data_IF_644815543459
#
_entry.id   IF_644815543459
#
_cell.length_a   1.000
_cell.length_b   1.000
_cell.length_c   1.000
_cell.angle_alpha   90.00
_cell.angle_beta   90.00
_cell.angle_gamma   90.00
#
_symmetry.space_group_name_H-M   'P 1'
#
loop_
_entity.id
_entity.type
_entity.pdbx_description
1 polymer ?
#
# COMPACT_ATOMS: atom_id res chain seq x y z
N UNK A 1 -28.71 4.09 16.94
CA UNK A 1 -27.20 3.55 16.63
C UNK A 1 -26.68 4.67 15.24
N UNK A 2 -27.31 5.07 15.14
CA UNK A 2 -26.85 6.23 13.47
C UNK A 2 -26.08 7.43 13.76
N UNK A 3 -26.53 7.79 15.20
CA UNK A 3 -26.04 9.08 15.60
C UNK A 3 -24.52 9.52 16.63
N UNK A 4 -24.01 8.26 16.89
CA UNK A 4 -22.90 8.45 17.62
C UNK A 4 -21.37 8.57 16.54
N UNK A 5 -21.86 8.20 15.51
CA UNK A 5 -20.73 8.24 14.65
C UNK A 5 -20.53 9.43 13.60
N UNK A 6 -21.62 10.16 14.04
CA UNK A 6 -21.94 11.38 12.83
C UNK A 6 -20.94 12.81 13.53
N UNK A 7 -20.18 13.11 14.97
CA UNK A 7 -19.90 13.77 15.51
C UNK A 7 -18.71 14.05 15.90
N UNK A 8 -17.74 12.94 15.50
CA UNK A 8 -16.35 12.98 16.04
C UNK A 8 -15.46 13.18 14.77
N UNK A 9 -16.40 12.87 13.80
CA UNK A 9 -15.58 12.93 12.38
C UNK A 9 -15.91 14.40 11.50
N UNK A 10 -16.71 14.55 11.51
CA UNK A 10 -17.29 16.17 11.29
C UNK A 10 -15.93 17.46 11.50
N UNK A 11 -15.39 17.44 13.13
CA UNK A 11 -14.13 17.96 13.23
C UNK A 11 -13.35 17.78 12.61
N UNK A 12 -12.88 16.60 12.29
CA UNK A 12 -11.64 16.22 11.25
C UNK A 12 -11.80 16.63 10.12
N UNK A 13 -12.80 15.54 9.34
CA UNK A 13 -12.98 15.45 7.83
C UNK A 13 -13.76 16.84 7.13
N UNK A 14 -14.07 18.07 7.75
CA UNK A 14 -14.39 19.09 7.00
C UNK A 14 -13.31 20.06 5.97
N UNK A 15 -12.01 19.70 6.72
CA UNK A 15 -10.78 20.28 6.45
C UNK A 15 -9.87 19.45 5.07
N UNK A 16 -10.21 18.19 5.41
CA UNK A 16 -9.09 17.08 4.28
C UNK A 16 -9.48 17.67 2.85
N UNK A 17 -10.63 17.54 2.69
CA UNK A 17 -11.14 18.07 1.47
C UNK A 17 -10.95 19.07 0.19
N UNK A 18 -10.09 19.80 0.80
CA UNK A 18 -10.11 21.49 0.47
C UNK A 18 -8.83 21.42 0.06
N UNK A 19 -7.42 20.29 0.28
CA UNK A 19 -6.42 20.34 -0.38
C UNK A 19 -5.59 19.75 -1.17
N UNK A 20 -6.39 18.43 -1.90
CA UNK A 20 -5.97 17.61 -2.92
C UNK A 20 -5.80 18.33 -4.30
N UNK A 21 -5.45 19.73 -4.63
CA UNK A 21 -5.31 20.52 -5.54
C UNK A 21 -3.90 20.71 -6.00
N UNK A 22 -2.58 20.76 -5.06
CA UNK A 22 -1.74 21.40 -5.22
C UNK A 22 -0.05 20.01 -5.18
N UNK A 23 0.85 20.51 -5.81
CA UNK A 23 1.78 20.14 -6.58
C UNK A 23 2.32 18.25 -5.31
N UNK A 24 2.19 17.39 -6.05
CA UNK A 24 2.39 16.21 -5.06
C UNK A 24 3.80 16.01 -4.77
N UNK A 25 5.14 16.73 -5.32
CA UNK A 25 6.39 16.54 -5.37
C UNK A 25 7.44 17.50 -5.21
N UNK A 26 7.07 18.92 -5.77
CA UNK A 26 8.20 20.00 -5.67
C UNK A 26 7.68 20.21 -4.19
N UNK A 27 6.67 20.29 -3.71
CA UNK A 27 6.44 21.36 -2.27
C UNK A 27 6.33 20.62 -1.04
N UNK A 28 6.17 19.09 -0.80
CA UNK A 28 6.62 18.24 0.31
C UNK A 28 7.45 18.51 1.51
N UNK A 29 8.92 18.90 0.78
CA UNK A 29 9.95 19.22 1.43
C UNK A 29 9.91 20.65 2.18
N UNK A 30 9.04 21.37 1.31
CA UNK A 30 8.81 23.29 1.52
C UNK A 30 7.68 23.07 2.53
N UNK A 31 6.51 21.82 2.71
CA UNK A 31 5.82 21.96 3.91
C UNK A 31 6.76 21.56 5.40
N UNK A 32 7.41 20.44 5.18
CA UNK A 32 8.15 20.18 6.37
C UNK A 32 9.09 21.02 6.94
N UNK A 33 8.69 22.01 8.06
CA UNK A 33 10.19 22.88 8.83
C UNK A 33 10.94 22.28 9.18
N UNK A 34 11.24 20.75 9.38
CA UNK A 34 12.32 20.30 9.83
C UNK A 34 11.57 18.55 10.25
N UNK A 35 13.10 18.29 10.33
CA UNK A 35 12.58 16.80 9.91
C UNK A 35 13.27 15.92 11.34
N UNK A 36 12.93 14.48 11.71
CA UNK A 36 13.16 13.98 12.66
C UNK A 36 13.87 12.46 12.34
N UNK A 37 14.93 11.99 12.47
CA UNK A 37 15.54 10.40 11.80
C UNK A 37 14.86 9.56 13.01
N UNK A 38 14.24 9.97 14.29
CA UNK A 38 13.68 8.83 14.53
C UNK A 38 11.94 9.38 15.33
N UNK A 39 11.28 7.82 14.99
CA UNK A 39 9.69 8.53 15.24
C UNK A 39 9.75 8.81 16.67
N UNK A 40 9.16 9.75 17.10
CA UNK A 40 9.01 10.06 18.26
C UNK A 40 7.40 9.50 18.86
N UNK A 41 7.84 9.82 20.54
CA UNK A 41 6.31 9.33 21.22
C UNK A 41 5.21 9.87 20.84
N UNK A 42 5.24 11.41 20.46
CA UNK A 42 4.17 12.31 20.03
C UNK A 42 3.86 12.07 18.22
N UNK A 43 4.74 11.91 17.41
CA UNK A 43 4.48 11.11 16.24
C UNK A 43 4.17 9.88 16.27
N UNK A 44 4.58 8.87 16.71
CA UNK A 44 3.61 7.65 17.14
C UNK A 44 2.02 7.93 17.32
N UNK A 45 1.93 8.73 18.29
CA UNK A 45 0.56 8.99 18.84
C UNK A 45 -0.31 9.32 17.89
N UNK A 46 0.09 10.06 16.83
CA UNK A 46 -0.90 10.60 15.78
C UNK A 46 -1.01 9.72 14.60
N UNK A 47 -0.03 8.41 14.28
CA UNK A 47 0.07 7.45 14.01
C UNK A 47 -0.97 6.46 14.13
N UNK A 48 -0.80 6.67 15.32
CA UNK A 48 -2.06 5.33 16.06
C UNK A 48 -3.47 5.68 15.95
N UNK A 49 -3.65 7.48 15.95
CA UNK A 49 -5.27 7.92 16.10
C UNK A 49 -5.20 7.87 14.45
N UNK A 50 -4.45 8.41 13.20
CA UNK A 50 -5.26 8.44 12.17
C UNK A 50 -4.51 7.01 11.13
N UNK A 51 -3.67 6.53 11.17
CA UNK A 51 -3.45 5.54 10.32
C UNK A 51 -4.07 3.87 11.20
N UNK A 52 -3.49 4.25 12.44
CA UNK A 52 -4.05 3.05 13.51
C UNK A 52 -5.70 2.75 13.58
N UNK A 53 -6.09 3.55 12.71
CA UNK A 53 -7.89 3.57 12.75
C UNK A 53 -8.43 2.45 12.41
N UNK A 54 -9.71 2.15 12.74
CA UNK A 54 -9.90 0.68 11.92
C UNK A 54 -10.72 1.11 10.52
N UNK A 55 -11.03 2.33 9.83
CA UNK A 55 -10.93 2.67 8.95
C UNK A 55 -9.61 2.42 8.07
N UNK A 56 -8.79 3.33 8.33
CA UNK A 56 -7.34 2.94 7.95
C UNK A 56 -6.77 1.45 7.36
N UNK A 57 -6.86 0.75 8.22
CA UNK A 57 -6.58 -0.27 8.54
C UNK A 57 -7.43 -1.23 7.52
N UNK A 58 -8.35 -1.24 7.53
CA UNK A 58 -8.99 -1.43 6.52
C UNK A 58 -9.50 -1.39 5.11
N UNK A 59 -8.74 0.08 4.79
CA UNK A 59 -8.43 0.78 3.36
C UNK A 59 -7.25 0.27 3.11
N UNK A 60 -6.50 0.01 3.47
CA UNK A 60 -5.27 -0.27 3.56
C UNK A 60 -4.59 -1.94 2.97
N UNK A 61 -5.33 -2.51 3.84
CA UNK A 61 -5.60 -3.94 3.75
C UNK A 61 -6.38 -4.17 1.97
N UNK A 62 -7.40 -3.57 2.56
CA UNK A 62 -8.47 -4.27 1.02
C UNK A 62 -7.82 -3.50 -0.21
N UNK A 63 -7.03 -2.38 -0.18
CA UNK A 63 -6.57 -1.66 -1.18
C UNK A 63 -5.46 -3.47 -1.55
N UNK A 64 -4.55 -3.86 -1.01
CA UNK A 64 -3.78 -4.49 -1.64
C UNK A 64 -4.32 -6.15 -1.76
N UNK A 65 -5.23 -6.61 -1.00
CA UNK A 65 -5.92 -7.26 -1.76
C UNK A 65 -6.69 -7.57 -2.43
N UNK A 66 -7.33 -6.23 -3.12
CA UNK A 66 -8.10 -6.34 -4.43
C UNK A 66 -7.51 -6.01 -5.36
N UNK A 67 -6.23 -5.50 -5.30
CA UNK A 67 -5.33 -5.47 -6.28
C UNK A 67 -4.37 -6.59 -6.95
N UNK A 68 -3.81 -7.30 -5.63
CA UNK A 68 -3.30 -8.44 -5.81
C UNK A 68 -4.43 -10.09 -6.43
N UNK A 69 -5.68 -9.69 -5.94
CA UNK A 69 -6.44 -11.37 -6.03
C UNK A 69 -7.49 -10.90 -6.88
N UNK A 70 -7.55 -10.00 -8.03
CA UNK A 70 -8.67 -9.40 -8.59
C UNK A 70 -8.93 -10.38 -9.76
N UNK A 71 -7.99 -10.99 -10.29
CA UNK A 71 -8.37 -12.18 -11.43
C UNK A 71 -8.35 -13.66 -10.37
N UNK A 72 -8.97 -13.65 -9.83
CA UNK A 72 -9.64 -15.18 -8.62
C UNK A 72 -10.61 -14.76 -8.65
N UNK A 73 -11.19 -13.30 -8.97
CA UNK A 73 -12.47 -13.31 -8.62
C UNK A 73 -13.93 -13.38 -9.83
N UNK A 74 -15.03 -14.06 -9.49
CA UNK A 74 -15.39 -14.21 -10.55
C UNK A 74 -15.87 -12.96 -10.96
N UNK A 75 -16.65 -12.65 -11.88
CA UNK A 75 -17.41 -11.57 -12.76
C UNK A 75 -18.83 -10.68 -11.78
N UNK A 76 -19.46 -12.17 -10.74
CA UNK A 76 -20.43 -11.61 -9.73
C UNK A 76 -19.60 -10.82 -8.88
N UNK A 77 -18.31 -11.72 -8.21
CA UNK A 77 -17.30 -10.75 -7.03
C UNK A 77 -17.15 -9.94 -7.00
N UNK A 78 -16.46 -9.73 -8.29
CA UNK A 78 -15.75 -8.27 -9.00
C UNK A 78 -16.84 -7.14 -9.15
N UNK A 79 -18.26 -7.18 -9.50
CA UNK A 79 -19.34 -6.38 -9.35
C UNK A 79 -19.35 -6.38 -8.16
N UNK A 80 -19.75 -7.08 -7.38
CA UNK A 80 -20.21 -6.64 -5.74
C UNK A 80 -18.96 -5.41 -5.21
N UNK A 81 -17.73 -6.09 -5.04
CA UNK A 81 -16.73 -5.38 -4.94
C UNK A 81 -16.94 -3.61 -5.68
N UNK A 82 -17.12 -3.55 -6.37
CA UNK A 82 -17.47 -2.27 -7.11
C UNK A 82 -18.32 -1.32 -7.04
N UNK A 83 -19.67 -2.13 -6.83
CA UNK A 83 -20.44 -1.70 -5.83
C UNK A 83 -20.44 -1.06 -4.19
N UNK A 84 -19.52 -1.66 -3.78
CA UNK A 84 -19.60 -1.60 -2.44
C UNK A 84 -18.23 -0.25 -2.42
N UNK A 85 -17.24 -0.19 -3.32
CA UNK A 85 -16.50 0.78 -3.85
C UNK A 85 -15.71 0.79 -5.07
N UNK A 86 -16.06 1.91 -5.54
CA UNK A 86 -15.68 2.01 -6.90
C UNK A 86 -13.93 2.23 -7.23
N UNK A 87 -13.29 2.57 -5.90
CA UNK A 87 -11.93 2.79 -5.64
C UNK A 87 -10.75 1.55 -5.78
N UNK A 88 -11.68 0.38 -5.25
CA UNK A 88 -11.80 -1.04 -5.12
C UNK A 88 -11.39 -1.85 -6.40
N UNK A 89 -12.40 -1.45 -7.18
CA UNK A 89 -13.16 -2.51 -8.32
C UNK A 89 -12.64 -1.60 -9.77
N UNK A 90 -11.63 -0.47 -9.63
CA UNK A 90 -11.38 -0.06 -10.71
C UNK A 90 -9.62 0.18 -11.01
N UNK A 91 -8.93 -0.58 -9.82
CA UNK A 91 -7.17 -0.30 -10.11
C UNK A 91 -6.96 -1.68 -11.16
N UNK A 92 -5.88 -0.93 -11.65
CA UNK A 92 -4.85 -1.26 -12.75
C UNK A 92 -4.51 -2.92 -12.57
N UNK A 93 -5.01 -3.32 -13.36
CA UNK A 93 -4.58 -5.14 -13.44
C UNK A 93 -3.26 -5.41 -12.96
N UNK A 94 -3.06 -6.12 -12.42
CA UNK A 94 -1.36 -6.30 -11.95
C UNK A 94 -0.34 -7.60 -13.19
N UNK A 95 -1.46 -7.76 -14.55
CA UNK A 95 -1.07 -8.53 -15.42
C UNK A 95 -2.01 -8.44 -16.67
N UNK A 96 -1.38 -8.08 -17.54
CA UNK A 96 0.06 -8.40 -17.77
C UNK A 96 0.67 -7.35 -17.43
N UNK A 97 2.53 -7.36 -16.81
CA UNK A 97 2.93 -6.69 -15.81
C UNK A 97 3.11 -5.19 -16.78
N UNK A 98 3.65 -4.15 -16.47
CA UNK A 98 3.90 -2.45 -16.94
C UNK A 98 5.31 -3.21 -17.93
N UNK A 99 5.17 -2.55 -19.25
CA UNK A 99 6.15 -3.14 -19.89
C UNK A 99 5.69 -4.45 -20.96
N UNK A 100 4.93 -4.96 -20.50
CA UNK A 100 4.94 -5.90 -21.57
C UNK A 100 4.15 -6.45 -22.73
N UNK A 101 3.35 -5.13 -22.43
CA UNK A 101 2.55 -4.84 -24.06
C UNK A 101 2.84 -3.24 -24.20
N UNK A 102 2.37 -3.21 -26.00
CA UNK A 102 2.23 -1.72 -25.80
C UNK A 102 1.09 -0.47 -25.22
N UNK A 103 0.01 -1.18 -23.85
CA UNK A 103 -0.17 -0.64 -23.88
C UNK A 103 -0.30 -0.12 -22.34
N UNK A 104 -0.01 1.07 -21.85
CA UNK A 104 0.13 1.63 -20.80
C UNK A 104 -0.76 0.85 -19.55
N UNK A 105 0.47 0.00 -18.92
CA UNK A 105 -0.16 -0.24 -17.48
C UNK A 105 0.09 0.40 -16.46
N UNK A 106 -1.05 0.98 -15.70
CA UNK A 106 -0.74 1.95 -14.65
C UNK A 106 -0.74 1.78 -12.82
N UNK A 107 -0.52 0.01 -13.02
CA UNK A 107 -0.26 -0.67 -11.81
C UNK A 107 0.74 -0.23 -11.17
N UNK A 108 2.17 0.07 -11.35
CA UNK A 108 3.18 0.32 -10.21
C UNK A 108 3.14 1.74 -10.01
N UNK A 109 2.81 2.34 -10.82
CA UNK A 109 2.45 3.84 -10.39
C UNK A 109 1.35 4.02 -9.52
N UNK A 110 0.19 3.70 -9.62
CA UNK A 110 -1.05 3.41 -8.15
C UNK A 110 -0.58 2.77 -6.73
N UNK A 111 0.94 1.45 -6.82
CA UNK A 111 1.51 1.27 -5.84
C UNK A 111 2.39 2.98 -5.20
N UNK A 112 2.95 3.47 -6.34
CA UNK A 112 3.61 4.78 -5.59
C UNK A 112 3.15 5.63 -5.23
N UNK A 113 1.87 5.76 -5.86
CA UNK A 113 0.72 7.26 -5.41
C UNK A 113 0.00 6.84 -4.72
N UNK A 114 -0.65 5.67 -4.00
CA UNK A 114 -1.15 5.07 -2.55
C UNK A 114 -0.26 6.05 -1.66
N UNK A 115 0.99 5.16 -1.54
CA UNK A 115 2.02 5.49 -0.33
C UNK A 115 2.00 6.62 -0.30
N UNK A 116 2.65 7.18 -1.71
CA UNK A 116 3.14 8.82 -1.70
C UNK A 116 1.81 9.88 -0.76
N UNK A 117 0.57 9.29 -1.04
CA UNK A 117 -1.11 10.21 -0.53
C UNK A 117 -0.76 9.98 0.92
N UNK A 118 -0.52 8.33 1.59
CA UNK A 118 -0.41 8.07 3.15
C UNK A 118 0.85 8.78 3.64
N UNK A 119 1.91 9.43 2.83
CA UNK A 119 3.20 10.13 3.59
C UNK A 119 2.66 11.53 3.51
N UNK A 120 1.70 12.02 2.27
CA UNK A 120 1.29 13.46 2.63
C UNK A 120 0.43 13.90 3.54
N UNK A 121 -0.43 13.05 3.96
CA UNK A 121 -1.75 12.90 4.44
C UNK A 121 -0.79 12.70 6.40
N UNK A 122 -0.26 11.99 6.37
CA UNK A 122 0.90 11.99 8.01
C UNK A 122 1.82 13.18 7.91
N UNK A 123 1.78 13.60 6.72
CA UNK A 123 3.39 14.71 7.00
C UNK A 123 2.11 16.32 7.34
N UNK A 124 1.30 16.62 6.78
CA UNK A 124 0.21 17.02 6.68
C UNK A 124 -0.18 17.62 8.52
N UNK A 125 -0.90 16.02 8.86
CA UNK A 125 -1.16 16.16 10.08
C UNK A 125 -0.27 16.35 11.02
N UNK A 126 1.44 16.19 10.94
CA UNK A 126 2.31 16.43 11.75
C UNK A 126 2.50 17.95 11.62
N UNK A 127 2.28 18.27 10.56
CA UNK A 127 2.81 20.49 10.28
C UNK A 127 1.84 21.04 10.83
N UNK A 128 0.31 20.55 10.68
CA UNK A 128 -0.55 21.53 11.11
C UNK A 128 -0.47 21.21 12.85
N UNK A 129 -0.31 20.10 13.79
CA UNK A 129 -0.13 20.04 15.24
C UNK A 129 1.54 20.82 15.61
N UNK A 130 2.36 20.99 14.68
CA UNK A 130 3.81 21.66 15.03
C UNK A 130 4.71 21.06 15.62
N UNK A 131 4.66 19.91 14.84
CA UNK A 131 6.00 18.58 14.63
C UNK A 131 6.73 18.62 13.69
N UNK A 132 7.82 17.95 13.84
CA UNK A 132 8.69 17.74 12.39
C UNK A 132 8.25 16.75 11.73
N UNK A 133 8.64 16.34 10.42
CA UNK A 133 8.24 15.51 9.73
C UNK A 133 9.40 14.39 9.91
N UNK A 134 8.60 12.98 9.77
CA UNK A 134 9.47 11.93 10.02
C UNK A 134 10.69 11.85 8.57
N UNK A 135 11.82 11.58 8.69
CA UNK A 135 12.50 11.76 7.90
C UNK A 135 12.59 10.41 6.90
N UNK A 136 12.62 10.45 5.71
CA UNK A 136 12.87 8.92 4.94
C UNK A 136 14.04 8.35 5.31
N UNK A 137 14.01 6.78 5.16
CA UNK A 137 15.65 6.14 4.79
C UNK A 137 16.27 7.12 3.99
N UNK A 138 17.35 7.53 3.50
CA UNK A 138 18.58 7.84 2.68
C UNK A 138 19.44 6.46 2.15
N UNK A 139 19.58 6.16 3.04
CA UNK A 139 19.66 4.78 2.78
C UNK A 139 19.17 3.57 3.46
N UNK A 140 19.00 2.29 2.79
CA UNK A 140 18.08 0.88 3.51
C UNK A 140 19.26 1.00 4.69
N UNK A 141 19.09 0.62 6.11
CA UNK A 141 19.53 0.54 7.54
C UNK A 141 20.57 -0.76 6.98
N UNK A 142 22.31 -1.06 7.80
CA UNK A 142 22.72 -2.24 7.91
C UNK A 142 21.74 -2.96 9.05
N UNK A 143 22.25 -4.59 9.16
CA UNK A 143 21.30 -5.11 9.72
C UNK A 143 21.57 -4.79 11.76
N UNK A 144 22.57 -4.44 12.16
CA UNK A 144 22.75 -4.24 13.17
C UNK A 144 23.54 -2.63 13.40
N UNK A 145 22.22 -1.67 12.46
CA UNK A 145 21.84 0.00 12.93
C UNK A 145 21.18 -0.11 14.22
N UNK A 146 21.95 1.01 14.85
CA UNK A 146 21.70 1.49 16.58
C UNK A 146 20.46 1.83 16.80
N UNK A 147 19.71 2.74 15.60
CA UNK A 147 18.35 3.09 15.55
C UNK A 147 17.31 2.35 14.99
N UNK A 148 17.61 1.15 13.99
CA UNK A 148 16.68 0.29 13.19
C UNK A 148 17.52 -1.13 13.06
N UNK A 149 17.23 -1.72 14.05
CA UNK A 149 18.03 -3.27 13.88
C UNK A 149 17.02 -3.96 13.70
N UNK A 150 17.83 -4.71 12.64
CA UNK A 150 16.81 -5.63 12.34
C UNK A 150 16.38 -6.58 13.58
N UNK A 151 15.16 -7.36 13.76
CA UNK A 151 14.63 -7.67 14.79
C UNK A 151 14.96 -9.14 14.97
N UNK A 152 15.64 -10.04 15.84
CA UNK A 152 16.52 -11.05 16.10
C UNK A 152 15.98 -11.92 15.98
N UNK A 153 14.25 -12.23 16.02
CA UNK A 153 13.40 -13.26 15.87
C UNK A 153 13.47 -13.92 14.53
N UNK A 154 13.72 -14.49 13.85
CA UNK A 154 13.82 -15.46 12.34
C UNK A 154 12.85 -16.26 12.60
N UNK A 155 11.41 -16.28 12.56
CA UNK A 155 10.35 -17.66 12.39
C UNK A 155 10.62 -18.32 10.84
N UNK A 156 11.36 -17.49 10.09
CA UNK A 156 11.66 -17.89 8.79
C UNK A 156 12.95 -18.42 8.26
N UNK A 157 13.27 -18.64 9.12
CA UNK A 157 15.46 -19.00 9.41
C UNK A 157 15.54 -20.29 8.02
N UNK A 158 14.52 -21.23 8.26
CA UNK A 158 14.42 -22.64 7.49
C UNK A 158 13.66 -22.65 6.19
N UNK A 159 13.04 -21.53 5.61
CA UNK A 159 12.64 -21.25 4.29
C UNK A 159 14.10 -20.66 3.33
N UNK A 160 13.53 -21.10 2.05
CA UNK A 160 14.94 -20.89 1.20
C UNK A 160 15.09 -19.40 0.94
N UNK A 161 14.14 -18.88 1.35
CA UNK A 161 13.74 -17.17 0.71
C UNK A 161 13.57 -16.26 2.32
N UNK A 162 14.61 -16.92 3.20
CA UNK A 162 14.36 -16.06 4.57
C UNK A 162 14.73 -14.68 4.24
N UNK A 163 14.12 -13.90 4.64
CA UNK A 163 14.18 -12.45 4.36
C UNK A 163 15.07 -11.79 5.56
N UNK A 164 15.28 -12.12 6.77
CA UNK A 164 16.40 -11.76 7.57
C UNK A 164 17.57 -12.38 7.00
N UNK A 165 18.10 -13.44 6.12
CA UNK A 165 19.00 -14.52 5.67
C UNK A 165 20.16 -13.17 4.66
N UNK A 166 21.51 -13.79 4.83
CA UNK A 166 22.04 -13.34 3.95
C UNK A 166 21.95 -13.21 2.59
N UNK A 167 21.33 -13.65 2.01
CA UNK A 167 20.67 -14.06 0.48
C UNK A 167 19.71 -12.77 0.86
N UNK A 168 18.98 -12.82 1.49
CA UNK A 168 18.16 -11.54 1.07
C UNK A 168 18.90 -10.17 1.52
N UNK A 169 19.36 -9.96 2.22
CA UNK A 169 20.58 -9.09 2.30
C UNK A 169 21.04 -8.24 1.28
N UNK A 170 21.57 -9.67 0.62
CA UNK A 170 22.37 -9.32 -0.93
C UNK A 170 21.24 -8.59 -1.84
N UNK A 171 20.25 -9.30 -1.82
CA UNK A 171 19.82 -8.57 -2.80
C UNK A 171 18.91 -6.76 -2.63
N UNK A 172 18.43 -6.74 -1.31
CA UNK A 172 17.97 -5.51 -0.40
C UNK A 172 19.79 -4.68 -1.18
N UNK A 173 20.82 -5.26 -0.75
CA UNK A 173 22.06 -4.19 -1.18
C UNK A 173 21.87 -4.28 -2.66
N UNK A 174 21.79 -4.49 -3.59
CA UNK A 174 22.15 -4.78 -4.86
C UNK A 174 20.61 -3.81 -5.20
N UNK A 175 19.58 -4.17 -5.23
CA UNK A 175 18.53 -3.58 -5.85
C UNK A 175 18.20 -2.18 -5.06
N UNK A 176 18.69 -2.08 -4.20
CA UNK A 176 18.75 -0.27 -3.73
C UNK A 176 19.38 0.63 -4.66
N UNK A 177 20.29 0.16 -5.24
CA UNK A 177 21.35 0.79 -5.91
C UNK A 177 21.06 0.75 -7.45
N UNK A 178 20.24 -0.13 -8.08
CA UNK A 178 19.06 -0.16 -9.48
C UNK A 178 18.13 0.99 -8.91
N UNK A 179 17.73 1.09 -8.33
CA UNK A 179 16.28 2.09 -7.88
C UNK A 179 17.18 3.31 -7.67
N UNK A 180 18.47 3.60 -7.63
CA UNK A 180 19.08 5.12 -7.25
C UNK A 180 19.95 5.47 -8.79
N UNK A 181 20.03 4.52 -9.64
CA UNK A 181 21.20 4.33 -10.91
C UNK A 181 20.10 5.24 -11.90
N UNK A 182 20.25 6.42 -12.35
CA UNK A 182 19.69 7.16 -13.18
C UNK A 182 19.50 6.98 -14.69
N UNK A 183 20.95 5.81 -15.26
CA UNK A 183 20.57 4.81 -16.73
C UNK A 183 19.47 3.71 -16.54
N UNK A 184 19.64 3.07 -15.05
CA UNK A 184 17.92 2.16 -15.06
C UNK A 184 16.94 2.70 -15.26
N UNK A 185 16.95 4.46 -14.41
CA UNK A 185 16.00 4.85 -14.01
C UNK A 185 15.13 5.81 -15.02
N UNK A 186 16.15 5.93 -16.42
CA UNK A 186 15.59 6.80 -17.67
C UNK A 186 15.11 5.59 -18.68
N UNK A 187 15.76 4.26 -18.88
CA UNK A 187 15.37 3.26 -19.17
C UNK A 187 13.73 2.59 -19.07
N UNK A 188 13.14 3.07 -18.01
CA UNK A 188 11.89 2.75 -17.85
C UNK A 188 10.90 3.65 -17.03
N UNK A 189 9.52 3.04 -17.12
CA UNK A 189 8.84 3.84 -17.25
C UNK A 189 8.31 4.04 -15.52
N UNK A 190 7.93 4.81 -14.98
CA UNK A 190 7.14 4.91 -13.38
C UNK A 190 7.07 3.73 -12.91
N UNK A 191 6.21 3.53 -13.81
CA UNK A 191 5.06 2.32 -13.59
C UNK A 191 6.02 0.90 -13.71
N UNK A 192 6.79 0.54 -14.86
CA UNK A 192 7.65 -0.28 -14.23
C UNK A 192 8.78 -0.21 -13.22
N UNK A 193 9.14 0.56 -12.84
CA UNK A 193 10.02 1.01 -11.56
C UNK A 193 9.38 0.50 -10.36
N UNK A 194 7.87 1.40 -10.47
CA UNK A 194 6.83 1.09 -9.35
C UNK A 194 6.79 -0.13 -9.30
N UNK A 195 5.85 -1.74 -9.99
CA UNK A 195 6.08 -2.79 -10.19
C UNK A 195 7.32 -3.33 -9.51
N UNK A 196 8.47 -3.19 -10.11
CA UNK A 196 9.72 -3.87 -9.84
C UNK A 196 9.70 -3.42 -8.50
N UNK A 197 9.69 -2.37 -7.83
CA UNK A 197 10.12 -2.21 -6.44
C UNK A 197 9.05 -2.27 -5.27
N UNK A 198 7.58 -2.37 -5.43
CA UNK A 198 6.62 -3.63 -5.19
C UNK A 198 6.90 -5.26 -5.22
N UNK A 199 7.20 -5.80 -5.80
CA UNK A 199 7.58 -7.59 -6.29
C UNK A 199 8.99 -7.24 -5.56
N UNK A 200 9.87 -6.79 -5.57
CA UNK A 200 11.36 -7.17 -5.31
C UNK A 200 11.55 -6.76 -3.63
N UNK A 201 12.16 -5.76 -3.39
CA UNK A 201 12.79 -4.98 -2.68
C UNK A 201 11.77 -4.31 -1.31
N UNK A 202 10.47 -3.86 -1.68
CA UNK A 202 9.51 -3.50 -0.57
C UNK A 202 9.17 -4.44 0.03
N UNK A 203 8.89 -5.51 -0.98
CA UNK A 203 7.69 -6.53 0.19
C UNK A 203 9.03 -7.26 0.80
N UNK A 204 10.53 -7.39 0.81
CA UNK A 204 11.57 -8.20 1.49
C UNK A 204 11.60 -7.36 2.38
N UNK A 205 11.49 -5.79 2.32
CA UNK A 205 12.00 -4.42 3.95
C UNK A 205 10.88 -4.98 4.87
N UNK A 206 9.62 -5.20 4.65
CA UNK A 206 8.56 -5.61 5.16
C UNK A 206 8.78 -6.76 6.09
N UNK A 207 9.25 -8.42 5.71
CA UNK A 207 9.11 -8.75 6.01
C UNK A 207 10.61 -9.12 7.45
N UNK A 208 11.55 -8.47 6.16
CA UNK A 208 12.87 -8.27 6.87
C UNK A 208 12.80 -7.51 8.56
N UNK A 209 12.22 -6.42 8.63
CA UNK A 209 11.43 -5.84 9.52
C UNK A 209 10.51 -6.30 10.56
N UNK A 210 9.82 -7.22 9.88
CA UNK A 210 8.83 -7.97 10.68
C UNK A 210 9.44 -8.75 12.02
N UNK A 211 9.22 -8.05 13.28
CA UNK A 211 9.44 -8.86 14.56
C UNK A 211 8.29 -10.03 14.28
N UNK A 212 8.55 -11.36 14.96
CA UNK A 212 7.55 -12.37 15.17
C UNK A 212 6.25 -11.74 15.18
N UNK A 213 4.96 -12.01 14.71
CA UNK A 213 3.97 -11.98 15.43
C UNK A 213 3.75 -12.11 17.00
N UNK A 214 3.12 -11.08 17.42
CA UNK A 214 2.82 -11.69 19.10
C UNK A 214 1.77 -12.77 19.31
N UNK A 215 1.99 -13.68 20.09
CA UNK A 215 0.68 -14.54 20.54
C UNK A 215 -0.64 -14.43 20.53
N UNK A 216 -1.26 -14.87 19.46
CA UNK A 216 -2.66 -14.57 19.70
C UNK A 216 -3.02 -13.31 18.62
N UNK A 217 -2.07 -12.89 18.42
CA UNK A 217 -1.79 -11.66 17.06
C UNK A 217 -2.10 -12.84 15.97
N UNK A 218 -2.71 -13.93 15.85
CA UNK A 218 -2.93 -14.59 14.61
C UNK A 218 -4.27 -13.91 13.74
N UNK A 219 -3.70 -13.16 12.89
CA UNK A 219 -4.68 -12.18 12.39
C UNK A 219 -5.70 -13.47 11.22
N UNK A 220 -6.87 -13.15 11.68
CA UNK A 220 -7.71 -13.91 10.77
C UNK A 220 -7.77 -14.30 9.87
N UNK A 221 -7.68 -15.86 9.64
CA UNK A 221 -7.56 -16.23 7.98
C UNK A 221 -8.88 -16.29 7.47
N UNK A 222 -10.23 -16.06 7.79
CA UNK A 222 -11.21 -15.88 7.48
C UNK A 222 -11.84 -14.48 7.27
N UNK A 223 -11.10 -13.91 6.27
CA UNK A 223 -10.70 -12.19 6.57
C UNK A 223 -12.19 -11.56 6.27
N UNK A 224 -13.62 -12.05 5.79
CA UNK A 224 -14.52 -12.11 6.02
C UNK A 224 -14.81 -10.95 6.95
N UNK A 225 -14.42 -11.40 8.21
CA UNK A 225 -14.45 -11.29 9.45
C UNK A 225 -13.65 -9.66 10.18
N UNK A 226 -12.67 -9.16 9.03
CA UNK A 226 -12.15 -7.81 8.86
C UNK A 226 -13.02 -6.98 8.68
N UNK A 227 -14.13 -7.23 7.75
CA UNK A 227 -15.27 -6.13 7.53
C UNK A 227 -16.36 -5.52 8.68
N UNK A 228 -16.40 -6.52 9.57
CA UNK A 228 -17.52 -7.07 10.16
C UNK A 228 -17.19 -5.84 11.40
N UNK A 229 -18.59 -4.90 12.28
CA UNK A 229 -18.42 -3.75 12.56
C UNK A 229 -17.85 -4.49 14.49
N UNK A 230 -17.61 -5.81 14.42
CA UNK A 230 -17.50 -6.55 15.81
C UNK A 230 -15.80 -7.06 15.51
N UNK A 231 -14.76 -6.86 14.83
CA UNK A 231 -13.77 -6.83 14.16
C UNK A 231 -12.97 -5.65 14.83
N UNK A 232 -13.84 -4.17 14.59
CA UNK A 232 -13.40 -3.28 15.19
C UNK A 232 -13.10 -3.23 17.23
N UNK A 233 -14.08 -4.05 17.64
CA UNK A 233 -13.60 -4.12 19.32
C UNK A 233 -12.52 -5.26 19.46
N UNK A 234 -11.84 -6.07 18.64
CA UNK A 234 -11.02 -6.78 18.92
C UNK A 234 -9.36 -6.50 19.19
N UNK A 235 -8.49 -7.23 19.54
CA UNK A 235 -6.95 -6.88 19.82
C UNK A 235 -6.65 -6.50 18.58
N UNK A 236 -7.19 -6.25 17.54
CA UNK A 236 -6.64 -5.92 16.41
C UNK A 236 -7.02 -4.45 15.50
N UNK A 237 -7.60 -3.76 16.63
CA UNK A 237 -7.22 -2.39 17.14
C UNK A 237 -6.40 -2.01 17.76
N UNK A 238 -5.69 -2.83 18.45
CA UNK A 238 -4.75 -2.00 19.29
C UNK A 238 -3.76 -1.28 18.67
N UNK A 239 -2.91 0.04 18.76
CA UNK A 239 -1.74 0.08 18.51
C UNK A 239 -1.20 -0.55 18.92
N UNK A 240 -1.10 -1.80 19.49
CA UNK A 240 0.17 -2.62 19.66
C UNK A 240 0.20 -3.82 18.54
N UNK A 241 -0.72 -3.64 18.24
CA UNK A 241 -1.20 -4.86 16.59
C UNK A 241 0.02 -3.85 15.58
N UNK A 242 1.02 -3.74 14.95
CA UNK A 242 1.23 -3.19 14.00
C UNK A 242 2.83 -4.49 13.50
N UNK A 243 2.02 -5.28 13.55
CA UNK A 243 3.17 -6.60 12.86
C UNK A 243 2.63 -5.56 11.21
N UNK A 244 4.38 -6.08 11.04
CA UNK A 244 5.29 -5.44 9.83
C UNK A 244 4.71 -5.99 8.29
N UNK A 245 4.37 -7.24 8.46
CA UNK A 245 4.40 -8.41 7.22
C UNK A 245 2.76 -8.32 6.71
N UNK A 246 2.34 -8.10 7.34
CA UNK A 246 0.45 -7.63 7.10
C UNK A 246 0.18 -6.21 6.79
N UNK A 247 -0.48 -5.98 5.42
CA UNK A 247 -0.74 -4.47 5.29
C UNK A 247 -1.88 -4.23 6.18
N UNK A 248 -2.82 -5.03 7.11
CA UNK A 248 -4.09 -4.01 7.74
C UNK A 248 -3.17 -3.58 9.09
N UNK A 249 -1.61 -3.57 9.42
CA UNK A 249 -1.00 -3.19 10.32
C UNK A 249 0.18 -2.36 10.44
N UNK A 250 0.75 -2.49 8.97
CA UNK A 250 2.17 -2.51 9.09
C UNK A 250 2.30 -0.90 9.01
N UNK A 251 1.41 0.20 8.69
CA UNK A 251 1.45 1.58 8.78
C UNK A 251 0.93 2.07 10.10
N UNK A 252 1.05 1.18 11.04
CA UNK A 252 1.06 1.53 12.49
C UNK A 252 2.52 1.20 12.96
N UNK A 253 3.69 0.67 12.21
CA UNK A 253 4.84 0.62 12.80
C UNK A 253 5.63 1.78 12.29
N UNK A 254 6.75 1.79 13.07
CA UNK A 254 7.56 3.08 12.87
C UNK A 254 8.06 2.99 11.69
N UNK A 255 8.97 1.68 11.37
CA UNK A 255 9.78 1.36 10.40
C UNK A 255 8.98 1.48 8.66
N UNK A 256 7.47 1.62 9.02
CA UNK A 256 6.54 1.43 8.01
C UNK A 256 7.33 3.11 7.24
N UNK A 257 7.15 4.14 7.88
CA UNK A 257 7.15 5.51 7.31
C UNK A 257 8.54 5.54 7.01
N UNK A 258 9.49 5.13 7.54
CA UNK A 258 11.12 5.16 7.24
C UNK A 258 11.36 4.21 5.73
N UNK A 259 10.99 3.68 5.95
CA UNK A 259 10.87 2.20 4.50
C UNK A 259 9.65 3.03 3.07
N UNK A 260 8.57 3.60 3.54
CA UNK A 260 7.69 4.19 2.60
C UNK A 260 8.52 5.62 2.31
N UNK A 261 8.86 5.96 3.35
CA UNK A 261 9.85 7.36 2.85
C UNK A 261 10.42 6.94 1.76
N UNK A 262 11.79 6.14 1.62
CA UNK A 262 12.78 5.63 0.59
C UNK A 262 12.41 5.32 -0.10
N UNK A 263 10.60 4.52 -0.18
CA UNK A 263 10.00 4.02 -1.59
C UNK A 263 9.87 5.45 -2.28
N UNK A 264 9.47 6.74 -1.81
CA UNK A 264 8.74 8.00 -1.87
C UNK A 264 9.94 8.43 -2.45
N UNK A 265 11.49 8.53 -2.00
CA UNK A 265 12.44 9.31 -2.82
C UNK A 265 13.08 8.84 -4.20
N UNK A 266 12.64 7.07 -4.44
CA UNK A 266 12.87 6.85 -5.17
C UNK A 266 12.06 7.51 -6.86
N UNK A 267 10.99 7.80 -6.46
CA UNK A 267 9.83 8.68 -7.31
C UNK A 267 11.05 9.82 -7.68
N UNK A 268 11.08 10.43 -6.83
CA UNK A 268 11.83 11.84 -6.49
C UNK A 268 13.57 11.21 -7.67
N UNK A 269 13.97 10.19 -7.71
CA UNK A 269 15.28 10.36 -8.52
C UNK A 269 15.08 10.11 -9.61
N UNK A 270 13.69 9.24 -10.12
CA UNK A 270 12.84 9.14 -11.56
C UNK A 270 12.83 10.23 -12.22
N UNK A 271 12.14 11.26 -11.10
CA UNK A 271 11.67 12.48 -11.83
C UNK A 271 13.14 13.41 -12.33
N UNK A 272 14.20 13.64 -11.40
CA UNK A 272 15.29 13.94 -11.55
C UNK A 272 16.28 12.91 -12.87
N UNK A 273 16.24 11.48 -12.89
CA UNK A 273 16.84 11.52 -13.83
C UNK A 273 15.90 11.14 -15.31
N UNK A 274 14.91 11.52 -15.32
CA UNK A 274 14.13 12.04 -16.81
C UNK A 274 13.82 13.17 -17.13
N UNK A 275 14.49 14.51 -16.45
CA UNK A 275 14.19 15.96 -16.58
C UNK A 275 13.08 17.04 -16.08
N UNK A 276 12.44 15.73 -15.24
CA UNK A 276 11.32 16.45 -14.33
C UNK A 276 11.14 17.07 -13.15
N UNK A 277 10.81 17.87 -12.58
CA UNK A 277 11.17 18.50 -11.90
C UNK A 277 9.71 18.51 -10.59
N UNK A 278 8.80 17.81 -10.82
CA UNK A 278 7.56 17.74 -9.96
C UNK A 278 6.97 16.54 -10.86
N UNK A 279 5.59 16.13 -9.87
CA UNK A 279 4.73 15.46 -10.51
C UNK A 279 3.47 15.95 -10.16
N UNK A 280 2.48 15.77 -10.75
CA UNK A 280 0.80 16.37 -10.23
C UNK A 280 -0.12 15.85 -11.13
N UNK A 281 -1.62 15.76 -10.52
CA UNK A 281 -2.55 15.30 -11.65
C UNK A 281 -2.66 15.98 -12.71
N UNK A 282 -2.14 17.27 -12.55
CA UNK A 282 -2.90 18.73 -12.90
C UNK A 282 -2.09 19.32 -13.24
N UNK A 283 -0.96 18.62 -14.36
CA UNK A 283 0.18 19.68 -14.98
C UNK A 283 -0.34 20.38 -15.64
N UNK A 284 0.36 21.90 -15.91
CA UNK A 284 0.05 22.61 -16.89
C UNK A 284 0.02 22.02 -18.30
N UNK A 285 -0.85 22.59 -18.93
CA UNK A 285 -0.38 22.15 -20.83
C UNK A 285 0.50 22.94 -21.16
N UNK A 286 1.50 22.47 -21.84
CA UNK A 286 2.74 22.68 -22.28
C UNK A 286 4.01 22.57 -21.34
N UNK A 287 3.82 22.19 -20.07
CA UNK A 287 5.14 22.21 -18.85
C UNK A 287 5.42 21.01 -18.66
N UNK A 288 6.84 20.93 -19.57
CA UNK A 288 8.04 19.94 -19.78
C UNK A 288 8.80 19.62 -18.64
N UNK A 289 8.39 19.77 -17.43
CA UNK A 289 8.90 19.38 -16.62
C UNK A 289 7.84 19.46 -15.21
N UNK A 290 6.70 19.22 -15.69
CA UNK A 290 5.68 18.44 -14.77
C UNK A 290 5.55 16.88 -15.67
N UNK A 291 5.60 15.66 -14.39
CA UNK A 291 5.26 14.81 -15.04
C UNK A 291 3.81 14.34 -14.99
N UNK A 292 2.32 14.19 -15.41
CA UNK A 292 1.28 13.68 -15.26
C UNK A 292 1.26 12.54 -14.10
N UNK A 293 0.79 12.33 -13.07
CA UNK A 293 0.36 10.95 -12.30
C UNK A 293 -0.32 10.42 -13.62
N UNK A 294 0.15 8.86 -14.14
CA UNK A 294 -0.87 8.60 -15.41
C UNK A 294 -1.96 7.71 -14.51
N UNK A 295 -1.67 7.13 -13.09
CA UNK A 295 -2.72 6.52 -12.23
C UNK A 295 -4.02 7.33 -12.07
N UNK A 296 -4.69 7.10 -11.82
CA UNK A 296 -6.32 7.81 -11.48
C UNK A 296 -6.48 7.38 -10.07
N UNK A 297 -6.00 6.85 -9.05
CA UNK A 297 -6.30 6.54 -7.79
C UNK A 297 -6.76 8.39 -7.25
N UNK A 298 -7.79 8.11 -6.47
CA UNK A 298 -8.69 9.21 -6.16
C UNK A 298 -8.79 9.88 -4.33
N UNK A 299 -7.69 9.17 -3.97
CA UNK A 299 -7.92 8.66 -2.58
C UNK A 299 -8.66 7.92 -2.21
N UNK A 300 -9.07 8.21 -0.62
CA UNK A 300 -10.09 7.81 0.48
C UNK A 300 -11.06 9.49 -0.02
N UNK A 301 -12.24 9.35 -1.19
CA UNK A 301 -13.25 9.92 -1.50
C UNK A 301 -13.57 8.80 -0.28
N UNK A 302 -14.37 9.99 1.07
CA UNK A 302 -15.53 9.50 1.83
C UNK A 302 -16.12 8.64 1.90
N UNK A 303 -16.10 7.26 2.79
CA UNK A 303 -17.06 6.41 2.86
C UNK A 303 -16.60 5.03 1.90
N UNK A 304 -17.29 3.82 2.13
CA UNK A 304 -17.88 2.92 1.31
C UNK A 304 -19.65 3.59 1.56
N UNK A 305 -20.21 3.72 0.13
CA UNK A 305 -21.61 4.55 0.30
C UNK A 305 -22.29 3.97 0.86
N UNK A 306 -22.56 3.92 2.36
CA UNK A 306 -23.66 3.29 2.91
C UNK A 306 -24.88 3.65 2.26
N UNK A 307 -25.98 3.12 1.34
CA UNK A 307 -26.79 3.00 0.96
C UNK A 307 -27.43 4.14 1.92
N UNK A 308 -27.74 5.58 1.27
CA UNK A 308 -28.68 6.48 1.60
C UNK A 308 -28.92 6.88 0.15
N UNK A 309 -30.11 6.37 -0.70
CA UNK A 309 -30.18 7.45 -1.89
C UNK A 309 -31.22 8.48 -1.70
N UNK A 310 -30.23 8.93 -2.85
CA UNK A 310 -31.74 10.46 -3.42
C UNK A 310 -31.51 10.64 -4.89
N UNK A 311 -31.79 9.15 -5.50
CA UNK A 311 -32.46 9.17 -7.58
C UNK A 311 -34.03 9.28 -7.21
N UNK A 312 -33.81 10.62 -7.53
CA UNK A 312 -35.23 11.40 -7.67
C UNK A 312 -35.81 10.42 -8.94
N UNK A 313 -36.74 9.40 -8.51
CA UNK A 313 -37.41 8.93 -9.87
C UNK A 313 -38.86 9.25 -9.43
N UNK A 314 -39.78 9.44 -9.69
CA UNK A 314 -41.20 9.37 -9.41
C UNK A 314 -41.73 8.24 -9.82
N UNK A 315 -42.99 7.81 -8.28
CA UNK A 315 -43.98 6.78 -8.58
C UNK A 315 -43.95 5.23 -8.45
N UNK A 316 -43.79 5.03 -7.35
CA UNK A 316 -44.62 3.93 -7.19
C UNK A 316 -44.56 3.63 -5.52
N UNK A 317 -45.80 3.20 -4.92
CA UNK A 317 -46.63 3.49 -3.71
C UNK A 317 -46.21 1.97 -3.39
N UNK A 318 -45.64 0.76 -2.33
CA UNK A 318 -45.90 -0.04 -2.07
C UNK A 318 -44.91 -1.21 -1.26
N UNK A 319 -45.51 -1.12 -0.06
CA UNK A 319 -45.22 -1.85 1.15
C UNK A 319 -44.09 -1.77 1.72
N UNK A 320 -44.09 -1.35 2.77
CA UNK A 320 -42.69 -1.14 3.87
C UNK A 320 -42.57 -3.09 4.17
N UNK A 321 -41.04 -2.91 3.97
CA UNK A 321 -40.49 -4.73 5.12
C UNK A 321 -39.28 -4.18 5.80
N UNK A 322 -39.51 -4.70 6.92
CA UNK A 322 -38.71 -4.47 7.94
C UNK A 322 -37.27 -5.35 7.69
N UNK A 323 -36.45 -5.79 6.72
CA UNK A 323 -36.11 -6.31 6.29
C UNK A 323 -34.42 -6.05 7.03
N UNK A 324 -33.90 -7.03 7.93
CA UNK A 324 -32.38 -6.36 8.44
C UNK A 324 -31.83 -6.65 7.11
N UNK A 325 -30.31 -5.52 6.61
CA UNK A 325 -30.03 -5.78 5.61
C UNK A 325 -29.41 -7.13 4.86
N UNK A 326 -29.60 -7.55 4.13
CA UNK A 326 -29.41 -8.93 3.80
C UNK A 326 -27.53 -8.98 3.10
N UNK A 327 -26.99 -9.29 4.06
CA UNK A 327 -25.88 -9.74 3.76
C UNK A 327 -25.31 -10.28 2.53
N UNK A 328 -24.35 -9.31 1.79
CA UNK A 328 -24.05 -9.59 0.43
C UNK A 328 -23.08 -10.61 0.35
N UNK A 329 -23.48 -11.72 -0.06
CA UNK A 329 -22.62 -13.27 0.21
C UNK A 329 -21.55 -13.06 -0.63
N UNK A 330 -22.00 -12.49 -1.71
CA UNK A 330 -21.02 -12.21 -3.43
C UNK A 330 -19.77 -11.73 -2.62
N UNK A 331 -19.66 -10.06 -1.68
CA UNK A 331 -18.85 -8.96 -1.49
C UNK A 331 -18.00 -10.48 -0.50
N UNK A 332 -18.89 -11.15 0.67
CA UNK A 332 -18.16 -11.68 1.54
C UNK A 332 -17.14 -12.68 1.07
N UNK A 333 -17.80 -14.12 -0.08
CA UNK A 333 -17.19 -14.35 -0.57
C UNK A 333 -16.05 -13.66 -1.86
N UNK A 334 -16.07 -12.94 -1.99
CA UNK A 334 -14.96 -11.94 -3.21
C UNK A 334 -14.05 -11.60 -1.96
N UNK A 335 -13.97 -10.95 -0.67
CA UNK A 335 -13.16 -10.62 0.49
C UNK A 335 -12.20 -12.03 0.85
N UNK A 336 -12.73 -12.89 1.33
CA UNK A 336 -12.10 -13.88 2.14
C UNK A 336 -11.11 -14.78 0.83
N UNK A 337 -11.94 -14.73 -0.84
CA UNK A 337 -10.74 -15.06 -1.57
C UNK A 337 -9.61 -14.56 -1.51
N UNK A 338 -9.48 -12.74 -1.65
CA UNK A 338 -8.72 -12.42 -2.14
C UNK A 338 -7.67 -11.68 -1.02
N UNK A 339 -8.27 -12.09 0.47
CA UNK A 339 -7.48 -11.69 1.53
C UNK A 339 -6.10 -11.90 1.50
N UNK A 340 -5.42 -12.99 1.37
CA UNK A 340 -4.82 -14.13 1.29
C UNK A 340 -3.63 -12.75 0.47
N UNK A 341 -3.88 -11.84 -0.39
CA UNK A 341 -3.28 -11.13 -1.08
C UNK A 341 -2.79 -9.72 -0.37
N UNK A 342 -3.31 -9.90 1.01
CA UNK A 342 -2.79 -8.23 1.66
C UNK A 342 -1.55 -8.87 2.52
N UNK A 343 -1.37 -10.18 2.43
CA UNK A 343 0.39 -10.12 3.55
C UNK A 343 1.04 -9.89 2.67
N UNK A 344 2.16 -9.92 2.94
CA UNK A 344 3.25 -9.03 2.78
C UNK A 344 4.29 -10.51 2.47
N UNK A 345 4.05 -11.46 2.67
CA UNK A 345 4.67 -12.90 2.70
C UNK A 345 5.67 -13.18 1.58
N UNK A 346 6.64 -13.50 2.26
CA UNK A 346 8.13 -13.34 1.57
C UNK A 346 8.36 -14.13 0.23
N UNK A 347 8.85 -13.73 -0.46
CA UNK A 347 9.34 -13.44 -1.50
C UNK A 347 9.50 -15.08 -1.88
N UNK A 348 8.35 -15.26 -2.84
CA UNK A 348 7.84 -16.27 -3.67
C UNK A 348 8.64 -15.65 -4.88
N UNK A 349 9.77 -16.59 -5.53
CA UNK A 349 9.44 -16.87 -6.99
C UNK A 349 8.24 -17.58 -7.14
N UNK A 350 7.69 -17.29 -8.33
CA UNK A 350 6.46 -18.33 -8.56
C UNK A 350 6.63 -19.64 -8.63
N UNK A 351 7.08 -20.30 -8.03
CA UNK A 351 7.09 -22.12 -7.81
C UNK A 351 6.25 -22.52 -7.03
N UNK A 352 4.96 -21.80 -7.32
CA UNK A 352 3.85 -22.53 -7.80
C UNK A 352 3.51 -22.56 -8.77
N UNK A 353 3.69 -23.64 -10.03
CA UNK A 353 3.47 -23.02 -11.15
C UNK A 353 1.78 -23.81 -11.41
N UNK A 354 0.79 -22.82 -12.19
CA UNK A 354 -0.19 -23.03 -12.50
C UNK A 354 -0.03 -24.77 -13.36
N UNK A 355 0.01 -25.61 -12.74
CA UNK A 355 0.10 -27.06 -13.47
C UNK A 355 1.60 -27.77 -12.94
N UNK A 356 1.60 -29.00 -12.77
CA UNK A 356 2.92 -29.23 -11.54
C UNK A 356 3.68 -30.07 -12.78
N UNK A 357 5.30 -29.33 -12.59
CA UNK A 357 6.43 -30.06 -12.82
C UNK A 357 7.37 -29.22 -12.63
N UNK A 358 8.51 -30.25 -11.59
CA UNK A 358 9.57 -29.31 -11.30
C UNK A 358 10.31 -29.10 -10.08
N UNK A 359 10.79 -29.48 -9.27
CA UNK A 359 11.73 -28.64 -8.25
C UNK A 359 12.83 -28.15 -9.48
N UNK A 360 13.09 -27.04 -8.92
CA UNK A 360 14.82 -26.16 -10.05
C UNK A 360 14.64 -25.25 -9.66
N UNK A 361 15.27 -24.47 -8.79
CA UNK A 361 15.37 -23.53 -8.93
C UNK A 361 16.58 -22.50 -9.65
N UNK A 362 16.31 -21.28 -10.69
CA UNK A 362 16.93 -20.49 -11.06
C UNK A 362 16.82 -19.58 -9.77
N UNK A 363 18.05 -19.79 -9.30
CA UNK A 363 19.05 -18.81 -8.61
C UNK A 363 19.01 -17.37 -9.52
N UNK A 364 18.13 -16.24 -9.61
CA UNK A 364 18.84 -14.77 -10.12
C UNK A 364 19.46 -14.54 -9.02
N UNK A 365 20.87 -13.65 -10.05
CA UNK A 365 21.79 -13.45 -9.12
C UNK A 365 21.60 -11.90 -8.72
N UNK A 366 21.48 -11.62 -7.29
CA UNK A 366 21.59 -10.61 -6.26
C UNK A 366 22.03 -9.16 -7.37
N UNK A 367 22.44 -8.70 -8.86
CA UNK A 367 22.51 -7.56 -9.11
C UNK A 367 21.99 -7.65 -10.07
N UNK A 368 20.74 -8.74 -10.50
CA UNK A 368 20.31 -8.55 -11.59
C UNK A 368 18.82 -7.52 -11.47
N UNK A 369 18.78 -6.88 -12.42
CA UNK A 369 17.93 -5.76 -13.36
C UNK A 369 17.01 -6.31 -12.38
N UNK A 370 15.69 -5.45 -11.13
CA UNK A 370 14.93 -6.19 -10.73
C UNK A 370 13.62 -6.29 -12.12
N UNK A 371 13.61 -5.06 -12.93
CA UNK A 371 12.56 -5.61 -14.05
C UNK A 371 12.49 -6.66 -14.94
N UNK A 372 13.53 -7.31 -14.96
CA UNK A 372 13.80 -8.67 -15.79
C UNK A 372 13.38 -10.03 -14.22
N UNK A 373 13.78 -9.39 -13.08
CA UNK A 373 13.59 -10.58 -12.32
C UNK A 373 12.04 -10.34 -11.81
N UNK A 374 10.85 -9.63 -11.73
CA UNK A 374 9.58 -9.65 -11.91
C UNK A 374 9.15 -10.02 -13.40
N UNK A 375 9.68 -10.06 -14.62
CA UNK A 375 8.94 -10.35 -15.66
C UNK A 375 9.40 -12.05 -15.64
N UNK A 376 10.44 -12.30 -14.85
CA UNK A 376 10.54 -14.21 -14.66
C UNK A 376 10.24 -14.61 -14.01
N UNK A 377 9.41 -13.74 -12.74
CA UNK A 377 8.34 -14.20 -12.01
C UNK A 377 6.88 -13.98 -11.32
N UNK A 378 6.41 -13.24 -11.98
CA UNK A 378 5.08 -12.76 -11.53
C UNK A 378 4.37 -13.12 -13.28
N UNK A 379 3.06 -12.98 -13.45
CA UNK A 379 2.30 -12.69 -14.36
C UNK A 379 2.55 -14.33 -15.27
N UNK A 380 2.85 -15.15 -14.69
CA UNK A 380 3.08 -16.49 -15.30
C UNK A 380 1.74 -17.66 -15.11
#
# INVERSE_FOLDING_TARGET
MKKILVSLIAIVGVNAHAQFNQELFADDRARCFAFTDAVTPQQQNIINQLMGSAVHRQYHFLWHATRGGWDQLSANEQTALRRNSPVWGNHARLCPMPGASATYNPAGEEFLLMHHMMIDQLQSTLVSQGLPCIAPWTRIPSDNDATWPVPNANPWSTQPQDPKGPTARAYIDAWQEWFMDPNFLRVHTLSEVGYALEFTIHNMLHMRWAATPRQGDDFPQNLAQVLTPNFLGTQFASPEFNYLGNSYSAHVNPVFWKLHGWVDQVVAAWLRANGFTRISFNCPVGDRYCYPWQSRWNGVSSEPRGGSGHDHHAGHQGHGSHGTPKQDKALDRAVSKIARFATFDTFRPSSEPIGGAGQGQPQTLPNEDPTVYVRANNCR
#
